data_IF_894847183146
#
_entry.id   IF_894847183146
#
_cell.length_a   1.000
_cell.length_b   1.000
_cell.length_c   1.000
_cell.angle_alpha   90.00
_cell.angle_beta   90.00
_cell.angle_gamma   90.00
#
_symmetry.space_group_name_H-M   'P 1'
#
loop_
_entity.id
_entity.type
_entity.pdbx_description
1 polymer ?
#
# COMPACT_ATOMS: atom_id res chain seq x y z
N UNK A 1 22.39 -4.78 16.10
CA UNK A 1 23.10 -3.98 15.24
C UNK A 1 22.33 -2.50 15.50
N UNK A 2 22.67 -1.33 15.85
CA UNK A 2 21.90 -0.37 16.13
C UNK A 2 22.34 0.76 15.02
N UNK A 3 22.39 0.83 14.14
CA UNK A 3 22.44 1.68 12.80
C UNK A 3 23.02 0.98 11.67
N UNK A 4 21.84 0.30 10.88
CA UNK A 4 22.09 -0.04 9.77
C UNK A 4 22.32 0.76 8.73
N UNK A 5 22.86 1.95 8.23
CA UNK A 5 22.67 3.00 7.41
C UNK A 5 23.78 3.23 6.27
N UNK A 6 22.71 3.19 5.42
CA UNK A 6 24.24 3.76 4.26
C UNK A 6 23.64 5.24 3.87
N UNK A 7 25.17 5.79 3.64
CA UNK A 7 24.98 7.34 3.57
C UNK A 7 25.99 7.31 1.78
N UNK A 8 24.89 8.10 1.15
CA UNK A 8 25.27 8.35 -0.33
C UNK A 8 25.08 9.79 -1.00
N UNK A 9 26.21 10.31 -0.92
CA UNK A 9 26.35 12.00 -1.42
C UNK A 9 26.40 12.10 -3.26
N UNK A 10 25.94 12.56 -3.32
CA UNK A 10 25.48 13.10 -5.05
C UNK A 10 25.71 14.72 -5.38
N UNK A 11 26.75 14.55 -6.26
CA UNK A 11 26.54 16.31 -6.57
C UNK A 11 28.58 16.52 -5.94
N UNK A 12 28.89 17.55 -7.26
CA UNK A 12 29.98 18.05 -6.88
C UNK A 12 30.49 18.65 -5.92
N UNK A 13 31.61 19.14 -5.42
CA UNK A 13 32.15 20.05 -4.32
C UNK A 13 31.59 21.17 -5.37
N UNK A 14 31.48 22.69 -4.60
CA UNK A 14 30.96 23.86 -4.96
C UNK A 14 29.21 23.75 -5.80
N UNK A 15 28.43 23.31 -5.81
CA UNK A 15 27.33 23.18 -6.52
C UNK A 15 26.59 23.56 -5.82
N UNK A 16 25.62 24.63 -6.65
CA UNK A 16 24.23 25.31 -5.76
C UNK A 16 23.35 24.17 -5.63
N UNK A 17 23.33 23.29 -5.68
CA UNK A 17 22.10 21.99 -5.31
C UNK A 17 23.11 20.71 -4.73
N UNK A 18 22.99 20.62 -3.61
CA UNK A 18 24.20 18.74 -3.63
C UNK A 18 22.90 18.16 -2.73
N UNK A 19 23.08 16.90 -2.70
CA UNK A 19 22.06 15.77 -1.93
C UNK A 19 23.32 14.92 -1.43
N UNK A 20 22.44 14.71 -0.07
CA UNK A 20 22.94 13.38 0.81
C UNK A 20 21.84 12.87 1.24
N UNK A 21 21.76 11.13 0.68
CA UNK A 21 20.75 10.59 0.99
C UNK A 21 21.15 9.28 2.32
N UNK A 22 20.34 9.32 2.96
CA UNK A 22 20.33 8.69 4.53
C UNK A 22 19.27 7.12 4.01
N UNK A 23 19.59 6.14 3.69
CA UNK A 23 18.95 4.77 3.63
C UNK A 23 19.13 3.76 4.90
N UNK A 24 17.78 3.12 5.24
CA UNK A 24 17.91 2.16 6.28
C UNK A 24 17.53 2.49 7.20
N UNK A 25 18.15 2.38 8.13
CA UNK A 25 17.68 2.36 10.04
C UNK A 25 18.49 3.07 10.90
N UNK A 26 17.65 4.13 11.78
CA UNK A 26 18.22 5.35 12.66
C UNK A 26 17.86 4.82 13.83
N UNK A 27 18.17 3.98 14.83
CA UNK A 27 18.15 3.53 15.95
C UNK A 27 19.08 3.68 16.75
N UNK A 28 19.87 4.94 17.12
CA UNK A 28 20.90 5.09 17.93
C UNK A 28 20.70 5.14 19.19
N UNK A 29 21.18 4.19 20.36
CA UNK A 29 20.91 4.56 22.19
C UNK A 29 21.72 5.83 22.74
N UNK A 30 22.72 6.09 21.68
CA UNK A 30 22.84 7.54 22.23
C UNK A 30 23.80 8.47 21.35
N UNK A 31 23.74 9.65 21.01
CA UNK A 31 24.13 10.42 20.39
C UNK A 31 25.41 10.34 19.45
N UNK A 32 26.23 9.96 20.13
CA UNK A 32 27.71 9.29 19.82
C UNK A 32 27.60 8.49 18.56
N UNK A 33 26.73 8.06 18.56
CA UNK A 33 26.25 6.93 17.49
C UNK A 33 26.07 7.17 16.47
N UNK A 34 25.55 8.98 16.06
CA UNK A 34 25.11 9.62 15.39
C UNK A 34 26.69 10.27 14.67
N UNK A 35 27.99 10.61 15.41
CA UNK A 35 28.90 10.98 14.59
C UNK A 35 29.12 11.24 13.51
N UNK A 36 29.52 9.63 12.74
CA UNK A 36 29.69 9.89 11.62
C UNK A 36 28.56 9.97 10.31
N UNK A 37 26.78 10.16 11.13
CA UNK A 37 25.99 10.74 10.19
C UNK A 37 26.29 12.21 10.27
N UNK A 38 26.62 13.11 11.26
CA UNK A 38 26.71 14.09 11.35
C UNK A 38 27.95 14.75 10.70
N UNK A 39 28.93 14.12 10.96
CA UNK A 39 30.16 14.41 10.31
C UNK A 39 30.20 14.62 8.55
N UNK A 40 28.97 13.62 8.14
CA UNK A 40 28.73 13.50 6.83
C UNK A 40 27.95 15.05 6.58
N UNK A 41 26.81 14.93 7.01
CA UNK A 41 26.24 15.97 6.75
C UNK A 41 26.75 17.70 6.98
N UNK A 42 27.65 17.75 8.00
CA UNK A 42 28.48 18.74 8.04
C UNK A 42 29.11 19.30 6.94
N UNK A 43 30.22 18.18 6.44
CA UNK A 43 30.73 18.03 5.69
C UNK A 43 30.21 18.32 4.06
N UNK A 44 28.91 18.17 3.84
CA UNK A 44 28.38 18.11 2.47
C UNK A 44 27.64 19.53 2.72
N UNK A 45 27.45 19.98 4.29
CA UNK A 45 26.76 21.44 4.27
C UNK A 45 27.74 22.96 4.04
N UNK A 46 29.24 21.93 4.71
CA UNK A 46 30.44 23.06 4.01
C UNK A 46 30.91 22.72 2.30
N UNK A 47 30.47 22.25 1.75
CA UNK A 47 30.41 21.78 0.31
C UNK A 47 29.43 22.21 -0.51
N UNK A 48 28.18 22.96 -0.17
CA UNK A 48 27.38 23.21 -0.87
C UNK A 48 27.10 24.83 -1.06
N UNK A 49 26.79 25.26 -1.55
CA UNK A 49 26.21 26.72 -1.66
C UNK A 49 25.05 27.16 -1.63
N UNK A 50 24.15 26.64 -2.07
CA UNK A 50 22.84 26.82 -2.30
C UNK A 50 21.90 26.29 -1.14
N UNK A 51 21.67 25.09 -1.74
CA UNK A 51 20.97 24.05 -1.16
C UNK A 51 21.41 22.88 -0.71
N UNK A 52 21.10 21.92 0.66
CA UNK A 52 21.33 20.63 0.91
C UNK A 52 20.13 20.56 1.04
N UNK A 53 20.13 19.09 -0.35
CA UNK A 53 19.18 18.03 0.13
C UNK A 53 19.21 16.85 0.86
N UNK A 54 18.89 16.68 2.00
CA UNK A 54 18.68 16.08 2.87
C UNK A 54 17.53 14.55 2.44
N UNK A 55 18.06 13.50 1.86
CA UNK A 55 17.01 12.92 0.87
C UNK A 55 17.08 11.55 2.17
N UNK A 56 15.81 11.57 2.57
CA UNK A 56 14.73 10.53 3.48
C UNK A 56 14.16 9.57 3.47
N UNK A 57 13.88 9.91 1.68
CA UNK A 57 12.73 8.74 0.97
C UNK A 57 12.98 7.62 1.37
N UNK A 58 13.90 6.86 1.03
CA UNK A 58 14.42 5.16 1.86
C UNK A 58 14.97 5.52 3.13
N UNK A 59 14.74 5.72 4.69
CA UNK A 59 14.54 5.84 5.61
C UNK A 59 13.30 5.04 6.08
N UNK A 60 13.80 3.64 6.41
CA UNK A 60 12.99 2.79 7.21
C UNK A 60 12.26 3.26 8.74
N UNK A 61 13.26 3.92 9.31
CA UNK A 61 12.71 3.70 10.76
C UNK A 61 13.79 4.84 11.13
N UNK A 62 13.11 5.88 12.12
CA UNK A 62 14.14 6.43 13.18
C UNK A 62 13.94 6.79 14.39
N UNK A 63 14.58 6.79 15.49
CA UNK A 63 13.90 7.01 16.90
C UNK A 63 14.37 8.73 17.49
N UNK A 64 14.08 9.26 18.30
CA UNK A 64 13.84 9.98 18.77
C UNK A 64 15.17 10.50 18.98
N UNK A 65 16.39 10.02 19.22
CA UNK A 65 17.64 10.32 19.40
C UNK A 65 18.34 11.14 18.04
N UNK A 66 18.54 9.79 17.19
CA UNK A 66 18.20 10.20 15.65
C UNK A 66 17.38 11.66 15.34
N UNK A 67 16.49 11.95 15.60
CA UNK A 67 15.77 13.10 15.15
C UNK A 67 16.37 14.35 16.02
N UNK A 68 16.35 14.05 17.44
CA UNK A 68 17.18 15.44 17.92
C UNK A 68 18.61 15.29 17.49
N UNK A 69 19.85 14.28 17.07
CA UNK A 69 20.57 14.65 16.45
C UNK A 69 20.61 15.58 14.66
N UNK A 70 19.45 15.09 14.02
CA UNK A 70 19.36 15.88 13.07
C UNK A 70 18.97 17.48 13.23
N UNK A 71 17.68 17.66 14.05
CA UNK A 71 17.65 19.24 14.55
C UNK A 71 19.01 19.67 15.28
N UNK A 72 19.61 19.37 16.01
CA UNK A 72 20.85 19.52 16.32
C UNK A 72 22.28 20.24 15.32
N UNK A 73 21.80 19.56 14.43
CA UNK A 73 22.44 20.01 12.62
C UNK A 73 21.97 21.01 11.85
N UNK A 74 20.45 20.63 11.98
CA UNK A 74 19.37 22.34 11.46
C UNK A 74 20.22 23.48 12.45
N UNK A 75 20.50 23.00 13.41
CA UNK A 75 20.56 24.20 14.11
C UNK A 75 21.81 24.75 13.97
N UNK A 76 22.91 23.92 13.83
CA UNK A 76 24.31 24.18 13.44
C UNK A 76 24.51 24.96 12.07
N UNK A 77 23.38 24.34 11.30
CA UNK A 77 23.89 24.94 10.23
C UNK A 77 23.47 26.64 10.14
N UNK A 78 22.42 26.51 10.52
CA UNK A 78 21.53 27.68 11.11
C UNK A 78 22.13 29.01 11.68
N UNK A 79 23.00 28.63 12.06
CA UNK A 79 23.99 29.01 12.83
C UNK A 79 25.41 29.97 11.85
N UNK A 80 25.92 28.19 11.57
CA UNK A 80 27.47 28.67 10.79
C UNK A 80 27.04 29.20 9.57
N UNK A 81 26.18 28.44 8.70
CA UNK A 81 26.26 28.88 7.20
C UNK A 81 24.46 29.29 7.49
N UNK A 82 24.06 30.73 7.66
CA UNK A 82 22.97 31.43 7.38
C UNK A 82 22.54 31.31 6.32
N UNK A 83 23.41 31.45 5.21
CA UNK A 83 22.82 31.51 3.59
C UNK A 83 22.49 29.90 2.81
N UNK A 84 23.18 29.57 3.41
CA UNK A 84 22.32 27.68 3.39
C UNK A 84 21.16 27.39 3.62
N UNK A 85 20.35 26.88 2.21
CA UNK A 85 19.12 26.31 2.75
C UNK A 85 19.07 24.81 3.04
N UNK A 86 17.97 24.35 3.91
CA UNK A 86 17.67 22.83 3.62
C UNK A 86 16.63 22.69 2.93
N UNK A 87 16.94 21.49 2.56
CA UNK A 87 15.51 20.27 2.28
C UNK A 87 15.08 18.83 2.35
N UNK A 88 14.72 18.90 3.18
CA UNK A 88 14.53 17.74 3.41
C UNK A 88 12.99 17.04 2.42
N UNK A 89 13.63 15.71 1.95
CA UNK A 89 13.17 15.16 1.08
C UNK A 89 12.67 13.73 1.97
N UNK A 90 11.30 13.58 2.38
CA UNK A 90 10.52 12.94 3.30
C UNK A 90 9.98 11.50 2.33
N UNK A 91 9.86 10.36 2.82
CA UNK A 91 8.49 9.69 2.53
C UNK A 91 7.12 9.73 2.62
N UNK A 92 5.98 10.03 2.25
CA UNK A 92 5.03 9.95 2.56
C UNK A 92 4.31 8.88 3.60
N UNK A 93 5.16 8.16 3.43
CA UNK A 93 5.10 6.25 3.90
C UNK A 93 5.26 6.69 5.10
N UNK A 94 6.09 7.84 6.04
CA UNK A 94 6.40 7.97 7.01
C UNK A 94 5.44 9.39 7.53
N UNK A 95 4.13 8.97 7.94
CA UNK A 95 3.81 10.26 8.54
C UNK A 95 4.06 10.88 9.71
N UNK A 96 4.37 9.93 10.35
CA UNK A 96 5.28 10.90 11.78
C UNK A 96 6.18 11.25 11.61
N UNK A 97 7.05 11.18 10.53
CA UNK A 97 8.43 12.00 9.96
C UNK A 97 7.91 13.26 9.79
N UNK A 98 6.87 13.18 8.66
CA UNK A 98 6.33 14.44 8.06
C UNK A 98 5.72 15.51 9.17
N UNK A 99 5.35 14.95 9.91
CA UNK A 99 4.70 15.81 11.20
C UNK A 99 6.30 16.34 12.12
N UNK A 100 7.04 15.83 12.32
CA UNK A 100 8.36 16.24 13.40
C UNK A 100 8.95 17.26 12.35
N UNK A 101 9.26 16.67 11.20
CA UNK A 101 10.11 17.57 10.11
C UNK A 101 9.69 19.14 9.76
N UNK A 102 7.51 19.21 9.48
CA UNK A 102 7.32 20.30 9.56
C UNK A 102 7.36 21.44 11.24
N UNK A 103 7.41 21.03 11.92
CA UNK A 103 8.03 21.53 13.16
C UNK A 103 9.20 22.16 12.77
N UNK A 104 9.86 21.41 12.69
CA UNK A 104 11.52 22.58 12.19
C UNK A 104 11.40 22.99 11.02
N UNK A 105 10.98 23.23 9.95
CA UNK A 105 10.50 23.69 9.34
C UNK A 105 9.84 25.68 9.60
N UNK A 106 8.63 25.19 10.71
CA UNK A 106 8.21 26.31 11.11
C UNK A 106 9.15 26.89 12.04
N UNK A 107 10.11 26.63 12.59
CA UNK A 107 11.03 27.03 13.85
C UNK A 107 12.39 27.45 12.80
N UNK A 108 12.48 27.37 11.35
CA UNK A 108 13.84 27.89 10.80
C UNK A 108 13.47 28.15 9.52
N UNK A 109 13.09 29.31 8.78
CA UNK A 109 12.86 29.45 7.96
C UNK A 109 13.85 29.13 6.33
N UNK A 110 15.10 28.82 6.99
CA UNK A 110 15.82 28.39 6.02
C UNK A 110 15.89 26.56 5.72
N UNK A 111 14.93 25.97 6.66
CA UNK A 111 14.42 24.72 6.37
C UNK A 111 12.98 24.88 5.37
N UNK A 112 13.07 24.17 4.28
CA UNK A 112 11.90 23.67 3.88
C UNK A 112 11.95 21.65 3.73
N UNK A 113 10.49 21.42 3.41
CA UNK A 113 10.26 19.88 3.02
C UNK A 113 9.88 19.30 2.00
N UNK A 114 9.98 18.72 1.33
CA UNK A 114 9.18 17.93 0.01
C UNK A 114 9.18 16.60 0.43
N UNK A 115 7.30 16.66 0.68
CA UNK A 115 6.86 15.48 0.44
C UNK A 115 7.30 14.43 -0.65
N UNK A 116 8.12 13.31 -0.57
CA UNK A 116 8.01 12.75 -1.39
C UNK A 116 6.87 11.41 -1.45
N UNK A 117 5.65 11.72 -2.39
CA UNK A 117 4.59 10.80 -2.38
C UNK A 117 4.99 10.01 -2.91
N UNK A 118 5.25 8.15 -2.40
CA UNK A 118 5.74 7.20 -1.88
C UNK A 118 4.63 6.51 -1.90
N UNK A 119 3.43 7.12 -1.52
CA UNK A 119 2.35 5.92 -1.89
C UNK A 119 2.22 5.79 -3.27
N UNK A 120 2.72 4.54 -3.82
CA UNK A 120 2.04 3.98 -4.81
C UNK A 120 0.70 2.88 -4.26
N UNK A 121 0.23 3.77 -4.45
CA UNK A 121 -1.19 3.53 -4.77
C UNK A 121 -1.53 2.34 -6.43
N UNK A 122 -0.97 1.15 -6.71
CA UNK A 122 -0.94 0.93 -8.48
C UNK A 122 -2.71 1.38 -8.55
N UNK A 123 -2.69 1.71 -9.71
CA UNK A 123 -4.18 2.11 -10.39
C UNK A 123 -4.68 3.54 -10.10
N UNK A 124 -4.24 4.60 -9.43
CA UNK A 124 -4.56 6.36 -9.04
C UNK A 124 -4.93 7.35 -10.00
N UNK A 125 -3.50 6.55 -11.31
CA UNK A 125 -3.29 7.35 -12.41
C UNK A 125 -4.13 7.04 -13.61
N UNK A 126 -5.34 5.91 -13.51
CA UNK A 126 -5.46 5.86 -15.00
C UNK A 126 -7.10 5.61 -14.72
N UNK A 127 -7.75 6.28 -13.49
CA UNK A 127 -8.90 6.52 -13.60
C UNK A 127 -9.73 7.23 -14.87
N UNK A 128 -9.53 7.78 -15.03
CA UNK A 128 -9.95 8.69 -16.36
C UNK A 128 -10.13 7.57 -17.88
N UNK A 129 -9.69 6.52 -17.68
CA UNK A 129 -9.96 5.49 -18.84
C UNK A 129 -10.85 4.82 -18.73
N UNK A 130 -12.18 4.72 -19.31
CA UNK A 130 -13.18 3.99 -19.48
C UNK A 130 -12.85 2.23 -19.15
N UNK A 131 -11.87 2.14 -20.09
CA UNK A 131 -11.50 0.37 -20.34
C UNK A 131 -10.71 0.15 -19.35
N UNK A 132 -10.40 1.03 -18.46
CA UNK A 132 -9.37 0.56 -17.61
C UNK A 132 -10.39 0.19 -16.29
N UNK A 133 -11.58 0.91 -16.08
CA UNK A 133 -12.45 0.81 -15.16
C UNK A 133 -13.19 -0.99 -15.16
N UNK A 134 -13.57 -0.80 -16.78
CA UNK A 134 -14.11 -1.82 -16.95
C UNK A 134 -13.25 -3.55 -16.65
N UNK A 135 -12.27 -2.59 -16.59
CA UNK A 135 -11.18 -4.29 -16.01
C UNK A 135 -10.90 -4.52 -15.18
N UNK A 136 -10.73 -3.24 -13.71
CA UNK A 136 -11.67 -3.44 -12.52
C UNK A 136 -12.43 -4.16 -12.26
N UNK A 137 -13.87 -3.45 -12.90
CA UNK A 137 -15.39 -4.20 -12.49
C UNK A 137 -15.32 -5.67 -13.14
N UNK A 138 -14.14 -6.16 -14.31
CA UNK A 138 -14.33 -7.37 -14.51
C UNK A 138 -13.20 -8.12 -13.42
N UNK A 139 -12.29 -7.73 -12.75
CA UNK A 139 -11.59 -8.42 -11.92
C UNK A 139 -12.23 -8.32 -10.64
N UNK A 140 -13.29 -7.34 -10.15
CA UNK A 140 -14.34 -7.16 -8.90
C UNK A 140 -15.23 -8.68 -9.01
N UNK A 141 -15.72 -8.95 -10.12
CA UNK A 141 -16.99 -9.63 -10.92
C UNK A 141 -16.30 -11.03 -10.81
N UNK A 142 -14.79 -11.61 -11.05
CA UNK A 142 -14.18 -12.73 -11.25
C UNK A 142 -14.30 -12.98 -9.69
N UNK A 143 -13.37 -12.50 -8.58
CA UNK A 143 -12.82 -12.65 -7.75
C UNK A 143 -14.80 -12.57 -6.54
N UNK A 144 -15.65 -12.24 -7.30
CA UNK A 144 -16.92 -12.21 -6.58
C UNK A 144 -17.52 -13.54 -6.70
N UNK A 145 -17.25 -13.61 -7.67
CA UNK A 145 -17.89 -14.79 -7.89
C UNK A 145 -17.32 -16.41 -7.68
N UNK A 146 -15.99 -16.54 -6.87
CA UNK A 146 -15.60 -17.19 -6.21
C UNK A 146 -15.68 -17.17 -4.23
N UNK A 147 -15.92 -15.70 -3.85
CA UNK A 147 -15.93 -15.31 -2.54
C UNK A 147 -16.99 -15.16 -1.89
N UNK A 148 -18.49 -14.85 -2.45
CA UNK A 148 -19.47 -14.85 -2.56
C UNK A 148 -20.32 -16.36 -1.59
N UNK A 149 -20.01 -17.21 -1.91
CA UNK A 149 -20.52 -18.64 -1.09
C UNK A 149 -19.77 -18.14 -0.21
N UNK A 150 -18.61 -18.22 0.71
CA UNK A 150 -17.74 -18.07 1.59
C UNK A 150 -18.11 -17.09 2.63
N UNK A 151 -18.48 -16.09 2.08
CA UNK A 151 -18.78 -15.08 2.58
C UNK A 151 -20.07 -15.00 4.13
N UNK A 152 -21.08 -15.71 3.69
CA UNK A 152 -21.67 -16.42 5.17
C UNK A 152 -21.02 -17.46 5.78
N UNK A 153 -19.99 -17.82 5.80
CA UNK A 153 -19.22 -18.70 6.30
C UNK A 153 -18.27 -17.61 7.56
N UNK A 154 -17.90 -16.78 6.85
CA UNK A 154 -17.32 -15.63 7.23
C UNK A 154 -18.28 -14.67 8.15
N UNK A 155 -19.17 -15.20 8.59
CA UNK A 155 -19.92 -14.05 9.10
C UNK A 155 -20.80 -13.00 8.66
N UNK A 156 -20.98 -12.92 7.49
CA UNK A 156 -21.93 -11.70 6.86
C UNK A 156 -23.32 -12.32 6.79
N UNK A 157 -24.11 -11.46 6.70
CA UNK A 157 -25.70 -11.78 6.92
C UNK A 157 -26.51 -10.72 6.92
N UNK A 158 -27.80 -10.77 6.53
CA UNK A 158 -28.80 -9.62 6.01
C UNK A 158 -28.53 -8.97 7.40
N UNK A 159 -28.82 -7.12 7.27
CA UNK A 159 -29.31 -6.40 8.22
C UNK A 159 -28.22 -5.77 8.71
N UNK A 160 -26.91 -6.20 8.47
CA UNK A 160 -25.35 -5.74 9.20
C UNK A 160 -25.23 -4.59 8.81
N UNK A 161 -24.78 -3.67 9.72
CA UNK A 161 -24.12 -2.37 9.54
C UNK A 161 -22.08 -2.85 9.09
N UNK A 162 -22.24 -1.95 7.45
CA UNK A 162 -21.10 -2.73 7.16
C UNK A 162 -19.88 -1.22 6.74
N UNK A 163 -18.62 -1.75 6.90
CA UNK A 163 -17.56 -0.48 6.80
C UNK A 163 -16.58 -0.97 5.50
N UNK A 164 -16.81 -0.97 4.44
CA UNK A 164 -15.67 -1.39 3.42
C UNK A 164 -14.48 -0.25 3.12
N UNK A 165 -13.16 -0.69 3.95
CA UNK A 165 -12.35 0.25 3.82
C UNK A 165 -11.17 -0.32 3.01
N UNK A 166 -10.71 0.89 2.09
CA UNK A 166 -10.50 0.53 0.63
C UNK A 166 -10.61 -0.02 -0.38
N UNK A 167 -12.35 0.71 -0.33
CA UNK A 167 -13.61 0.48 -1.51
C UNK A 167 -13.03 0.75 -2.74
N UNK A 168 -12.07 1.31 -3.01
CA UNK A 168 -11.40 1.50 -4.64
C UNK A 168 -13.15 1.80 -5.42
N UNK A 169 -13.85 1.33 -6.39
CA UNK A 169 -14.76 1.70 -7.50
C UNK A 169 -16.24 1.88 -6.53
N UNK A 170 -15.92 0.80 -5.48
CA UNK A 170 -17.56 0.58 -4.59
C UNK A 170 -18.60 -0.42 -5.16
N UNK A 171 -17.82 -1.57 -6.04
CA UNK A 171 -18.52 -2.51 -6.89
C UNK A 171 -18.90 -3.42 -5.65
N UNK A 172 -18.16 -3.69 -5.13
CA UNK A 172 -18.12 -4.78 -3.78
C UNK A 172 -19.36 -4.36 -2.99
N UNK A 173 -19.71 -3.32 -2.57
CA UNK A 173 -20.90 -2.66 -1.58
C UNK A 173 -22.04 -2.76 -2.67
N UNK A 174 -22.07 -2.58 -3.73
CA UNK A 174 -23.43 -2.56 -4.86
C UNK A 174 -23.31 -4.40 -4.54
N UNK A 175 -22.53 -5.44 -4.94
CA UNK A 175 -22.62 -7.00 -4.62
C UNK A 175 -23.21 -7.04 -3.44
N UNK A 176 -22.89 -6.75 -2.43
CA UNK A 176 -23.28 -7.04 -1.37
C UNK A 176 -24.75 -6.81 -0.77
N UNK A 177 -25.10 -5.41 -0.80
CA UNK A 177 -25.88 -4.69 -1.37
C UNK A 177 -27.35 -5.43 -2.20
N UNK A 178 -26.63 -6.10 -3.18
CA UNK A 178 -27.49 -6.98 -4.31
C UNK A 178 -28.10 -8.31 -3.80
N UNK A 179 -26.87 -8.97 -3.07
CA UNK A 179 -26.56 -10.27 -2.28
C UNK A 179 -27.10 -10.17 -0.90
N UNK A 180 -26.88 -9.58 -0.03
CA UNK A 180 -26.44 -10.10 1.65
C UNK A 180 -27.61 -9.07 2.10
N UNK A 181 -28.31 -7.59 1.61
CA UNK A 181 -29.17 -7.16 2.32
C UNK A 181 -28.71 -6.24 3.12
N UNK A 182 -27.26 -5.49 3.49
CA UNK A 182 -27.07 -5.07 4.92
C UNK A 182 -28.17 -3.80 5.06
N UNK A 183 -27.64 -2.96 6.42
CA UNK A 183 -28.75 -2.24 6.80
C UNK A 183 -28.54 -1.21 6.44
N UNK A 184 -26.87 -0.72 5.95
CA UNK A 184 -25.93 0.02 5.80
C UNK A 184 -24.99 -0.19 5.36
N UNK A 185 -23.98 0.47 4.62
CA UNK A 185 -22.46 0.34 4.12
C UNK A 185 -21.92 1.95 4.10
N UNK A 186 -21.02 2.10 4.39
CA UNK A 186 -19.85 3.01 4.26
C UNK A 186 -18.50 2.41 3.79
N UNK A 187 -18.01 3.04 2.38
CA UNK A 187 -17.34 2.72 1.93
C UNK A 187 -16.03 3.76 2.06
N UNK A 188 -14.90 3.75 2.25
CA UNK A 188 -13.60 4.50 2.55
C UNK A 188 -12.33 4.23 1.46
N UNK A 189 -12.22 5.24 0.80
CA UNK A 189 -10.96 5.02 0.13
C UNK A 189 -10.04 6.54 -0.14
N UNK A 190 -9.17 7.07 -0.45
CA UNK A 190 -8.07 7.93 -0.51
C UNK A 190 -8.43 8.46 -1.64
N UNK A 191 -8.75 7.75 -2.82
CA UNK A 191 -8.91 8.07 -4.09
C UNK A 191 -10.15 9.20 -4.51
N UNK A 192 -10.11 10.04 -4.50
CA UNK A 192 -11.35 10.70 -4.66
C UNK A 192 -11.74 11.11 -6.25
N UNK A 193 -11.06 10.25 -7.40
CA UNK A 193 -11.32 9.86 -8.65
C UNK A 193 -12.23 8.83 -8.24
N UNK A 194 -11.56 7.31 -7.40
CA UNK A 194 -12.62 6.27 -7.66
C UNK A 194 -13.94 6.31 -6.81
N UNK A 195 -13.86 7.61 -5.60
CA UNK A 195 -14.92 7.96 -5.03
C UNK A 195 -15.98 8.61 -5.95
N UNK A 196 -15.71 9.43 -6.75
CA UNK A 196 -16.41 10.12 -7.30
C UNK A 196 -17.52 9.19 -8.39
N UNK A 197 -16.42 8.12 -9.09
CA UNK A 197 -17.23 6.95 -9.47
C UNK A 197 -17.80 5.96 -9.01
N UNK A 198 -17.49 6.02 -7.49
CA UNK A 198 -18.39 4.59 -6.65
C UNK A 198 -19.68 5.28 -6.68
N UNK A 199 -19.89 7.12 -6.33
CA UNK A 199 -20.98 7.62 -6.03
C UNK A 199 -22.20 7.60 -7.22
N UNK A 200 -21.47 8.01 -8.58
CA UNK A 200 -22.28 7.94 -9.38
C UNK A 200 -22.75 6.35 -10.04
N UNK A 201 -21.96 5.44 -9.61
CA UNK A 201 -23.10 4.52 -9.83
C UNK A 201 -23.80 3.73 -8.83
N UNK A 202 -23.85 3.94 -7.44
CA UNK A 202 -24.72 3.89 -6.56
C UNK A 202 -25.85 4.56 -6.92
N UNK A 203 -26.27 6.23 -7.58
CA UNK A 203 -27.21 6.78 -7.64
C UNK A 203 -27.58 5.94 -8.76
N UNK A 204 -26.75 5.56 -9.91
CA UNK A 204 -27.48 5.00 -11.34
C UNK A 204 -27.96 3.51 -10.83
N UNK A 205 -27.87 3.50 -9.71
CA UNK A 205 -28.30 2.10 -9.58
C UNK A 205 -30.08 2.23 -7.86
N UNK A 206 -29.95 3.20 -7.96
CA UNK A 206 -30.65 4.11 -6.98
C UNK A 206 -30.59 3.61 -5.75
N UNK A 207 -29.65 3.12 -5.23
CA UNK A 207 -29.38 2.62 -3.54
C UNK A 207 -29.10 3.47 -2.86
N UNK A 208 -30.05 3.59 -1.69
CA UNK A 208 -29.72 5.05 -0.63
C UNK A 208 -29.07 4.48 0.80
N UNK A 209 -28.70 3.17 0.93
CA UNK A 209 -27.92 2.43 1.75
C UNK A 209 -26.58 2.52 1.57
N UNK A 210 -25.90 3.06 0.68
CA UNK A 210 -24.72 3.44 0.64
C UNK A 210 -23.70 4.61 0.48
N UNK A 211 -22.93 4.73 1.79
CA UNK A 211 -22.53 5.83 1.65
C UNK A 211 -20.55 5.81 1.07
N UNK A 212 -20.04 6.97 0.44
CA UNK A 212 -18.64 6.97 -0.07
C UNK A 212 -17.98 7.90 0.53
N UNK A 213 -17.14 7.37 1.36
CA UNK A 213 -16.22 8.77 2.22
C UNK A 213 -14.85 8.68 1.55
N UNK A 214 -14.40 9.92 1.71
CA UNK A 214 -12.76 9.96 1.48
C UNK A 214 -12.10 10.00 2.63
N UNK A 215 -11.30 9.14 2.73
CA UNK A 215 -10.61 8.86 4.37
C UNK A 215 -9.41 8.21 4.44
N UNK A 216 -7.90 8.37 4.73
CA UNK A 216 -6.96 7.60 5.46
C UNK A 216 -7.37 6.22 5.89
N UNK A 217 -6.90 5.16 5.53
CA UNK A 217 -7.37 4.21 6.06
C UNK A 217 -6.31 3.82 7.64
N UNK A 218 -5.75 4.38 7.67
CA UNK A 218 -4.41 4.43 8.74
C UNK A 218 -5.15 5.83 9.99
N UNK A 219 -6.43 6.05 9.55
CA UNK A 219 -7.08 7.26 10.69
C UNK A 219 -8.42 7.55 10.13
N UNK A 220 -8.88 6.55 10.19
CA UNK A 220 -10.30 6.63 10.01
C UNK A 220 -11.03 7.65 10.69
N UNK A 221 -12.08 8.55 10.14
CA UNK A 221 -13.30 9.45 10.62
C UNK A 221 -14.63 9.23 11.09
N UNK A 222 -14.45 7.48 11.25
CA UNK A 222 -15.42 6.51 11.17
C UNK A 222 -15.54 6.46 12.81
N UNK A 223 -16.76 6.29 13.21
CA UNK A 223 -16.95 6.45 14.90
C UNK A 223 -16.71 4.70 15.75
N UNK A 224 -16.04 5.11 16.81
CA UNK A 224 -15.71 3.52 17.71
C UNK A 224 -16.61 2.50 17.37
N UNK A 225 -16.50 1.10 17.29
CA UNK A 225 -17.64 0.00 17.87
C UNK A 225 -18.85 0.38 17.57
N UNK A 226 -18.69 0.86 15.48
CA UNK A 226 -20.21 1.16 14.85
C UNK A 226 -20.30 0.12 13.94
N UNK A 227 -19.64 -0.67 13.77
CA UNK A 227 -20.18 -1.86 12.56
C UNK A 227 -19.95 -3.53 13.18
N UNK A 228 -20.88 -3.96 12.44
CA UNK A 228 -20.87 -5.54 12.58
C UNK A 228 -20.31 -6.42 11.99
N UNK A 229 -19.62 -5.70 10.76
CA UNK A 229 -18.57 -6.28 9.53
C UNK A 229 -17.44 -5.50 9.30
N UNK A 230 -16.59 -5.53 9.15
CA UNK A 230 -15.85 -4.78 8.91
C UNK A 230 -14.61 -5.36 8.07
N UNK A 231 -14.40 -4.67 6.56
CA UNK A 231 -13.81 -5.17 5.47
C UNK A 231 -12.93 -4.42 5.05
N UNK A 232 -11.20 -4.83 4.40
CA UNK A 232 -10.55 -4.51 3.43
C UNK A 232 -10.12 -5.82 2.41
N UNK A 233 -10.12 -5.28 1.45
CA UNK A 233 -10.10 -6.37 0.25
C UNK A 233 -9.29 -5.59 -0.34
N UNK A 234 -7.58 -6.58 -0.52
CA UNK A 234 -6.56 -6.71 -1.44
C UNK A 234 -6.23 -5.03 -1.26
N UNK A 235 -6.52 -4.54 -0.16
CA UNK A 235 -6.02 -3.29 0.70
C UNK A 235 -4.50 -3.86 1.61
N UNK A 236 -4.56 -4.01 2.39
CA UNK A 236 -3.32 -4.55 3.74
C UNK A 236 -2.07 -4.81 2.93
N UNK A 237 -2.13 -5.21 1.04
CA UNK A 237 -0.77 -5.63 0.80
C UNK A 237 0.06 -4.57 0.04
N UNK A 238 -0.73 -3.41 0.25
CA UNK A 238 -0.50 -2.02 -0.53
C UNK A 238 0.21 -1.00 0.80
N UNK A 239 0.11 -1.55 1.98
CA UNK A 239 0.89 -0.61 3.09
C UNK A 239 2.13 -1.28 3.87
N UNK A 240 3.10 -0.47 3.67
CA UNK A 240 4.43 -1.30 4.74
C UNK A 240 3.79 -1.46 6.07
N UNK A 241 2.75 -1.13 6.89
CA UNK A 241 2.87 -1.80 8.06
C UNK A 241 1.20 -1.57 8.42
N UNK A 242 0.76 -2.72 7.94
CA UNK A 242 -0.78 -3.16 7.95
C UNK A 242 -1.19 -3.55 9.52
N UNK A 243 -0.57 -3.05 10.69
CA UNK A 243 -0.70 -3.23 11.72
C UNK A 243 -1.33 -2.23 12.28
N UNK A 244 -1.36 -0.93 11.91
CA UNK A 244 -1.75 0.54 12.46
C UNK A 244 -3.39 0.56 11.28
N UNK A 245 -3.53 -0.18 10.05
CA UNK A 245 -4.66 -0.17 9.59
C UNK A 245 -5.28 -1.14 10.14
N UNK A 246 -5.34 -2.32 10.76
CA UNK A 246 -5.77 -3.36 12.00
C UNK A 246 -6.33 -3.11 13.19
N UNK A 247 -5.51 -2.08 13.24
CA UNK A 247 -5.70 -0.91 14.58
C UNK A 247 -7.44 0.03 14.18
N UNK A 248 -7.09 0.34 13.20
CA UNK A 248 -8.04 1.15 12.81
C UNK A 248 -9.75 0.29 12.91
N UNK A 249 -9.30 -0.62 11.99
CA UNK A 249 -10.45 -1.84 11.68
C UNK A 249 -11.15 -2.57 12.94
N UNK A 250 -10.43 -2.64 14.31
CA UNK A 250 -10.49 -3.03 15.40
C UNK A 250 -11.46 -1.91 15.63
N UNK A 251 -10.93 -0.73 15.85
CA UNK A 251 -11.55 0.45 16.63
C UNK A 251 -12.69 0.46 16.16
N UNK A 252 -13.15 0.68 14.59
CA UNK A 252 -14.60 0.63 14.43
C UNK A 252 -15.39 -0.46 14.33
N UNK A 253 -14.60 -1.48 14.63
CA UNK A 253 -15.70 -3.00 14.53
C UNK A 253 -15.97 -2.94 16.04
N UNK A 254 -17.85 -3.49 16.10
CA UNK A 254 -18.16 -3.43 17.32
C UNK A 254 -17.45 -4.79 18.25
N UNK A 255 -17.56 -4.84 19.65
CA UNK A 255 -17.06 -6.33 20.03
C UNK A 255 -18.73 -7.25 19.57
N UNK A 256 -17.59 -8.35 19.42
CA UNK A 256 -18.50 -9.62 18.74
C UNK A 256 -18.52 -9.36 17.40
N UNK A 257 -18.42 -7.96 16.53
CA UNK A 257 -18.36 -7.59 15.07
C UNK A 257 -17.21 -8.53 14.28
N UNK A 258 -16.89 -8.43 13.30
CA UNK A 258 -16.25 -9.76 12.55
C UNK A 258 -15.28 -8.55 11.64
N UNK A 259 -13.79 -8.56 11.28
CA UNK A 259 -13.18 -8.19 10.44
C UNK A 259 -12.53 -9.18 9.70
N UNK A 260 -12.93 -8.91 7.98
CA UNK A 260 -12.85 -9.70 6.99
C UNK A 260 -12.06 -8.85 5.97
N UNK A 261 -10.72 -9.76 5.47
CA UNK A 261 -9.83 -9.16 4.99
C UNK A 261 -9.48 -10.24 3.56
N UNK A 262 -8.97 -9.96 2.53
CA UNK A 262 -8.54 -10.63 1.54
C UNK A 262 -6.82 -9.90 1.26
N UNK A 263 -5.88 -11.40 0.67
CA UNK A 263 -4.99 -10.43 0.40
C UNK A 263 -4.33 -11.45 -0.87
N UNK A 264 -3.38 -10.87 -1.63
CA UNK A 264 -3.03 -11.58 -2.69
C UNK A 264 -1.57 -12.04 -2.26
N UNK A 265 -1.64 -13.20 -3.57
CA UNK A 265 -0.32 -14.42 -3.17
C UNK A 265 0.27 -14.60 -3.85
N UNK A 266 1.10 -13.49 -4.80
CA UNK A 266 1.87 -13.36 -5.96
C UNK A 266 3.07 -14.47 -6.16
N UNK A 267 3.31 -14.95 -5.13
CA UNK A 267 4.35 -16.04 -5.16
C UNK A 267 3.68 -17.34 -5.69
N UNK A 268 2.18 -17.23 -5.11
CA UNK A 268 1.35 -18.37 -5.76
C UNK A 268 1.10 -18.49 -6.98
N UNK A 269 0.91 -17.96 -7.91
CA UNK A 269 0.71 -17.37 -8.90
C UNK A 269 1.62 -18.58 -9.60
N UNK A 270 0.81 -19.17 -10.60
CA UNK A 270 1.79 -20.82 -11.61
C UNK A 270 0.85 -20.70 -12.95
N UNK A 271 1.18 -21.09 -13.59
CA UNK A 271 1.13 -21.46 -14.94
C UNK A 271 2.27 -22.52 -15.72
N UNK A 272 1.33 -23.11 -16.85
CA UNK A 272 1.67 -23.96 -17.71
C UNK A 272 1.40 -23.53 -19.13
N UNK A 273 2.32 -23.85 -19.86
CA UNK A 273 3.81 -24.01 -19.91
C UNK A 273 4.76 -23.67 -19.26
N UNK A 274 4.90 -22.15 -19.26
CA UNK A 274 6.31 -21.50 -19.48
C UNK A 274 6.45 -21.08 -17.86
N UNK A 275 6.43 -22.27 -17.15
CA UNK A 275 6.29 -22.08 -15.61
C UNK A 275 7.74 -21.73 -14.74
N UNK A 276 9.10 -21.20 -15.35
CA UNK A 276 10.37 -20.76 -14.69
C UNK A 276 9.58 -18.98 -15.42
N UNK A 277 9.46 -18.64 -16.62
CA UNK A 277 9.34 -17.44 -16.56
C UNK A 277 7.99 -16.68 -15.95
N UNK A 278 7.27 -17.54 -15.28
CA UNK A 278 6.21 -17.04 -14.33
C UNK A 278 6.72 -17.23 -12.89
N UNK A 279 7.57 -18.00 -12.82
CA UNK A 279 8.12 -18.03 -11.31
C UNK A 279 9.17 -16.67 -11.21
N UNK A 280 10.02 -16.40 -12.69
CA UNK A 280 10.62 -14.91 -13.23
C UNK A 280 10.08 -13.98 -12.11
N UNK A 281 8.88 -13.64 -13.36
CA UNK A 281 8.03 -12.65 -13.22
C UNK A 281 7.37 -12.15 -12.13
N UNK A 282 6.97 -12.96 -11.45
CA UNK A 282 6.10 -12.65 -9.95
C UNK A 282 6.98 -12.38 -9.15
N UNK A 283 7.96 -12.99 -8.77
CA UNK A 283 9.10 -13.03 -7.82
C UNK A 283 9.83 -11.41 -8.20
N UNK A 284 9.84 -11.03 -9.30
CA UNK A 284 10.30 -9.98 -9.85
C UNK A 284 8.98 -8.91 -9.21
N UNK A 285 8.22 -9.30 -9.18
CA UNK A 285 6.90 -8.21 -8.91
C UNK A 285 7.39 -8.02 -7.62
N UNK A 286 7.36 -9.26 -6.81
CA UNK A 286 7.17 -9.31 -5.13
C UNK A 286 8.24 -8.55 -4.86
N UNK A 287 9.77 -8.75 -5.73
CA UNK A 287 10.86 -7.72 -4.96
C UNK A 287 10.63 -6.39 -5.34
N UNK A 288 10.31 -5.98 -6.31
CA UNK A 288 9.45 -4.25 -6.67
C UNK A 288 8.76 -3.85 -5.58
N UNK A 289 7.93 -4.90 -5.33
CA UNK A 289 6.72 -4.45 -4.71
C UNK A 289 7.35 -3.82 -3.26
N UNK A 290 8.45 -4.73 -2.26
CA UNK A 290 9.10 -4.28 -0.90
C UNK A 290 10.08 -3.31 -1.50
N UNK A 291 10.49 -3.22 -2.76
CA UNK A 291 11.11 -1.71 -2.63
C UNK A 291 10.12 -0.63 -2.70
N UNK A 292 9.19 -0.43 -2.62
CA UNK A 292 8.09 0.21 -3.04
C UNK A 292 7.29 0.57 -1.36
N UNK A 293 7.62 -0.29 -0.47
CA UNK A 293 6.92 -0.75 0.93
C UNK A 293 5.60 -1.73 0.80
N UNK A 294 5.54 -2.32 -0.77
CA UNK A 294 4.28 -3.52 -0.60
C UNK A 294 4.82 -4.75 0.18
N UNK A 295 4.03 -5.00 0.52
CA UNK A 295 3.82 -7.12 0.65
C UNK A 295 2.58 -7.75 -0.32
N UNK A 296 3.60 -8.10 -1.50
CA UNK A 296 2.55 -8.92 -2.37
C UNK A 296 2.19 -10.10 -2.12
N UNK A 297 2.74 -10.91 -0.88
CA UNK A 297 2.53 -12.18 -0.45
C UNK A 297 1.84 -11.99 0.88
N UNK A 298 1.49 -10.36 1.23
CA UNK A 298 0.13 -10.61 2.30
C UNK A 298 -0.33 -12.30 2.87
N UNK A 299 -1.07 -12.43 1.63
CA UNK A 299 -2.09 -13.97 1.61
C UNK A 299 -1.53 -14.73 2.73
N UNK A 300 -0.21 -15.21 2.65
CA UNK A 300 0.42 -16.13 3.70
C UNK A 300 0.60 -15.96 5.12
N UNK A 301 0.21 -14.49 5.12
CA UNK A 301 0.60 -13.74 6.47
C UNK A 301 -0.95 -13.22 6.71
N UNK A 302 -1.78 -13.56 6.29
CA UNK A 302 -3.54 -13.17 6.45
C UNK A 302 -3.72 -13.83 8.20
N UNK A 303 -3.52 -15.42 8.44
CA UNK A 303 -4.09 -15.84 9.60
C UNK A 303 -3.19 -15.11 10.76
N UNK A 304 -1.68 -14.97 10.59
CA UNK A 304 -0.84 -14.30 11.82
C UNK A 304 -1.04 -13.03 11.79
N UNK A 305 -1.54 -12.05 11.04
CA UNK A 305 -2.66 -10.52 10.78
C UNK A 305 -3.34 -10.18 11.64
N UNK A 306 -4.59 -11.55 11.72
CA UNK A 306 -5.80 -11.57 12.55
C UNK A 306 -5.46 -11.58 13.73
N UNK A 307 -4.55 -13.02 13.81
CA UNK A 307 -3.96 -13.32 15.24
C UNK A 307 -3.14 -12.19 15.67
N UNK A 308 -2.53 -11.32 15.62
CA UNK A 308 -1.45 -10.31 16.20
C UNK A 308 -2.50 -8.64 16.41
N UNK A 309 -3.34 -8.66 15.43
CA UNK A 309 -4.69 -7.75 15.87
C UNK A 309 -5.81 -8.18 16.90
N UNK A 310 -5.53 -9.95 18.10
CA UNK A 310 -6.17 -10.23 19.08
C UNK A 310 -7.44 -10.44 18.60
N UNK A 311 -7.94 -10.99 17.27
CA UNK A 311 -8.91 -11.16 17.11
C UNK A 311 -9.29 -13.03 17.44
N UNK A 312 -10.20 -13.25 17.76
CA UNK A 312 -10.86 -14.69 17.99
C UNK A 312 -11.41 -15.22 16.67
N UNK A 313 -11.76 -16.86 16.59
CA UNK A 313 -13.00 -17.40 15.93
C UNK A 313 -11.88 -16.91 14.55
N UNK A 314 -10.59 -17.19 14.18
CA UNK A 314 -9.95 -16.87 12.65
C UNK A 314 -10.88 -17.79 12.63
N UNK A 315 -10.83 -17.61 10.48
CA UNK A 315 -10.98 -18.43 9.44
C UNK A 315 -10.47 -17.79 8.36
N UNK A 316 -9.59 -19.05 7.43
CA UNK A 316 -8.74 -18.53 6.71
C UNK A 316 -9.49 -19.67 5.27
N UNK A 317 -9.44 -18.97 4.13
CA UNK A 317 -9.37 -19.97 3.28
C UNK A 317 -8.78 -19.70 2.21
N UNK A 318 -8.39 -20.30 0.64
CA UNK A 318 -8.30 -19.92 -0.32
C UNK A 318 -9.21 -19.94 -1.27
N UNK A 319 -9.23 -18.54 -2.13
CA UNK A 319 -9.94 -18.43 -3.37
C UNK A 319 -8.50 -17.99 -4.03
N UNK A 320 -9.25 -19.62 -5.25
CA UNK A 320 -8.34 -20.23 -6.23
C UNK A 320 -8.64 -19.75 -7.31
N UNK A 321 -8.11 -18.37 -8.48
CA UNK A 321 -9.19 -18.23 -9.92
C UNK A 321 -8.01 -18.79 -10.61
N UNK A 322 -9.27 -19.76 -11.64
CA UNK A 322 -7.92 -20.35 -12.83
C UNK A 322 -8.81 -20.11 -14.02
N UNK A 323 -7.81 -20.68 -15.14
CA UNK A 323 -8.82 -20.40 -16.43
C UNK A 323 -9.70 -21.35 -16.48
N UNK A 324 -9.80 -22.61 -15.16
CA UNK A 324 -10.87 -23.75 -15.58
C UNK A 324 -12.19 -23.21 -14.82
N UNK A 325 -11.78 -22.40 -13.79
CA UNK A 325 -12.84 -22.10 -13.08
C UNK A 325 -13.78 -20.49 -13.28
N UNK A 326 -12.80 -20.15 -14.14
CA UNK A 326 -13.32 -18.45 -14.37
C UNK A 326 -13.51 -18.24 -16.19
N UNK A 327 -13.94 -17.27 -16.01
CA UNK A 327 -14.04 -16.95 -17.55
C UNK A 327 -12.93 -16.33 -18.32
N UNK A 328 -12.23 -16.82 -18.71
CA UNK A 328 -11.08 -16.90 -19.98
C UNK A 328 -10.25 -15.74 -20.20
N UNK A 329 -11.84 -15.26 -20.86
CA UNK A 329 -11.34 -13.74 -21.82
C UNK A 329 -11.49 -12.64 -20.22
N UNK A 330 -12.04 -12.56 -19.59
CA UNK A 330 -12.14 -11.53 -18.45
C UNK A 330 -10.68 -12.04 -17.58
N UNK A 331 -10.79 -13.03 -17.18
CA UNK A 331 -9.02 -13.16 -16.71
C UNK A 331 -8.29 -13.00 -17.20
N UNK A 332 -8.21 -13.10 -18.69
CA UNK A 332 -6.66 -12.71 -19.52
C UNK A 332 -6.43 -11.26 -19.43
N UNK A 333 -8.07 -10.28 -19.60
CA UNK A 333 -7.97 -8.85 -19.90
C UNK A 333 -7.54 -8.51 -18.21
N UNK A 334 -7.77 -9.01 -17.18
CA UNK A 334 -7.26 -8.37 -16.08
C UNK A 334 -5.56 -8.55 -16.07
N UNK A 335 -5.19 -10.17 -16.61
CA UNK A 335 -4.11 -10.50 -16.16
C UNK A 335 -2.99 -8.90 -17.45
N UNK A 336 -4.10 -8.88 -18.42
CA UNK A 336 -2.79 -7.88 -19.53
C UNK A 336 -2.81 -6.39 -18.71
N UNK A 337 -3.88 -6.27 -17.93
CA UNK A 337 -3.85 -4.73 -17.41
C UNK A 337 -2.70 -4.51 -16.35
N UNK A 338 -1.78 -6.00 -15.95
CA UNK A 338 -1.03 -6.07 -15.06
C UNK A 338 -0.03 -5.22 -15.31
N UNK A 339 0.16 -4.96 -16.70
CA UNK A 339 1.43 -4.51 -17.61
C UNK A 339 1.24 -2.82 -17.55
N UNK A 340 0.28 -2.17 -16.55
CA UNK A 340 0.34 -0.90 -16.57
C UNK A 340 0.95 -1.19 -15.07
N UNK A 341 0.16 -1.27 -14.29
CA UNK A 341 1.06 -1.56 -12.72
C UNK A 341 2.56 -1.70 -12.40
N UNK A 342 2.68 -2.83 -13.33
CA UNK A 342 4.38 -3.23 -13.65
C UNK A 342 5.41 -1.91 -14.10
N UNK A 343 4.51 -1.51 -14.86
CA UNK A 343 5.25 -0.39 -15.47
C UNK A 343 5.61 0.60 -14.70
N UNK A 344 4.60 1.00 -13.93
CA UNK A 344 4.68 1.91 -13.05
C UNK A 344 6.26 1.88 -11.74
N UNK A 345 5.41 0.07 -11.95
CA UNK A 345 6.14 -0.53 -10.37
C UNK A 345 7.52 -0.46 -10.95
N UNK A 346 8.27 -0.66 -12.02
CA UNK A 346 9.66 -0.42 -12.77
C UNK A 346 9.97 0.87 -13.01
N UNK A 347 9.17 1.75 -12.95
CA UNK A 347 10.03 3.02 -13.13
C UNK A 347 10.38 3.50 -11.52
N UNK A 348 9.46 3.14 -10.46
CA UNK A 348 9.36 3.65 -9.18
C UNK A 348 10.21 3.29 -8.29
N UNK A 349 10.60 1.86 -8.85
CA UNK A 349 11.60 0.94 -8.19
C UNK A 349 12.87 1.29 -8.91
N UNK A 350 13.24 2.37 -9.84
CA UNK A 350 14.36 2.22 -10.65
C UNK A 350 14.92 1.01 -11.76
N UNK A 351 14.17 0.17 -12.02
CA UNK A 351 14.55 -1.07 -12.52
C UNK A 351 15.06 -0.75 -13.69
N UNK A 352 15.99 -1.12 -14.39
CA UNK A 352 16.26 -1.22 -15.66
C UNK A 352 15.19 -1.47 -17.02
N UNK A 353 15.08 -0.76 -18.18
CA UNK A 353 14.03 -1.55 -19.17
C UNK A 353 13.89 -2.90 -19.24
N UNK A 354 14.87 -3.41 -19.59
CA UNK A 354 15.39 -4.63 -20.08
C UNK A 354 14.17 -5.87 -18.62
N UNK A 355 14.27 -5.25 -17.83
CA UNK A 355 13.26 -6.09 -16.46
C UNK A 355 11.42 -5.05 -16.87
N UNK A 356 11.18 -4.50 -17.26
CA UNK A 356 10.09 -4.23 -17.86
C UNK A 356 9.93 -5.17 -18.73
N UNK A 357 10.53 -4.90 -19.60
CA UNK A 357 10.25 -6.05 -21.24
C UNK A 357 10.19 -7.43 -20.92
N UNK A 358 10.90 -8.32 -20.09
CA UNK A 358 10.81 -9.30 -19.53
C UNK A 358 9.67 -9.87 -18.59
N UNK A 359 9.22 -8.69 -17.93
CA UNK A 359 8.12 -9.25 -17.17
C UNK A 359 6.93 -9.05 -17.90
N UNK A 360 6.61 -8.26 -19.55
CA UNK A 360 5.76 -8.18 -20.34
C UNK A 360 5.18 -9.23 -21.06
N UNK A 361 7.11 -9.92 -21.29
CA UNK A 361 7.15 -11.24 -21.56
C UNK A 361 6.34 -12.34 -20.71
N UNK A 362 6.28 -12.37 -19.47
CA UNK A 362 5.84 -13.48 -18.63
C UNK A 362 4.43 -13.06 -19.01
N UNK A 363 3.73 -11.93 -18.69
CA UNK A 363 2.62 -11.42 -18.59
C UNK A 363 1.73 -11.99 -19.84
N UNK A 364 2.45 -11.50 -21.06
CA UNK A 364 1.95 -12.36 -22.64
C UNK A 364 1.56 -14.04 -22.30
N UNK A 365 2.64 -14.52 -21.63
CA UNK A 365 2.63 -15.98 -21.30
C UNK A 365 1.87 -16.22 -20.40
N UNK A 366 1.23 -15.51 -19.70
CA UNK A 366 0.28 -15.73 -18.74
C UNK A 366 -0.94 -15.48 -19.54
N UNK A 367 -1.29 -14.80 -20.11
CA UNK A 367 -2.62 -14.25 -20.97
C UNK A 367 -2.77 -15.69 -22.20
N UNK A 368 -1.86 -16.43 -22.28
CA UNK A 368 -1.37 -17.51 -23.21
C UNK A 368 -1.66 -18.73 -22.86
N UNK A 369 -1.16 -19.09 -21.43
CA UNK A 369 -1.56 -20.08 -20.75
C UNK A 369 -3.20 -20.30 -20.15
N UNK A 370 -4.15 -18.79 -20.48
CA UNK A 370 -5.55 -18.77 -19.95
C UNK A 370 -6.13 -18.78 -20.93
N UNK A 371 -5.59 -18.56 -22.21
CA UNK A 371 -6.37 -18.97 -23.47
C UNK A 371 -5.77 -20.18 -24.06
N UNK A 372 -4.99 -20.69 -24.31
CA UNK A 372 -4.43 -22.20 -24.90
C UNK A 372 -5.15 -23.16 -24.14
N UNK A 373 -5.36 -24.05 -24.81
CA UNK A 373 -6.41 -25.28 -25.26
C UNK A 373 -5.73 -26.66 -23.91
N UNK A 374 -4.44 -26.39 -23.74
CA UNK A 374 -3.60 -26.92 -22.71
C UNK A 374 -2.60 -25.92 -21.93
N UNK A 375 -3.19 -24.86 -21.99
CA UNK A 375 -2.52 -24.11 -20.78
C UNK A 375 -3.43 -24.42 -19.55
N UNK A 376 -2.34 -23.99 -18.04
CA UNK A 376 -2.72 -23.55 -17.40
C UNK A 376 -2.58 -22.42 -16.26
N UNK A 377 -3.66 -21.23 -15.44
CA UNK A 377 -3.01 -20.39 -15.06
C UNK A 377 -3.82 -20.25 -14.17
N UNK A 378 -3.26 -19.83 -12.76
CA UNK A 378 -3.95 -19.93 -11.45
C UNK A 378 -3.13 -18.19 -10.85
N UNK A 379 -4.34 -17.71 -10.18
CA UNK A 379 -4.48 -16.61 -9.48
C UNK A 379 -4.85 -16.75 -7.94
N UNK A 380 -3.77 -17.35 -7.07
CA UNK A 380 -4.53 -17.60 -5.69
C UNK A 380 -4.67 -16.02 -4.88
N UNK A 381 -6.33 -16.03 -3.80
CA UNK A 381 -6.77 -15.25 -3.09
C UNK A 381 -6.41 -15.52 -1.44
N UNK A 382 -5.82 -14.86 -0.54
CA UNK A 382 -6.33 -15.60 0.65
C UNK A 382 -7.22 -14.61 1.60
N UNK A 383 -8.28 -15.27 1.48
CA UNK A 383 -9.51 -14.30 2.35
C UNK A 383 -9.46 -14.98 4.11
N UNK A 384 -9.59 -13.89 4.94
CA UNK A 384 -9.70 -14.44 6.03
C UNK A 384 -9.96 -14.04 7.01
N UNK A 385 -11.11 -14.19 8.16
CA UNK A 385 -11.59 -13.27 8.86
C UNK A 385 -11.03 -13.35 10.57
N UNK A 386 -12.02 -12.45 11.32
CA UNK A 386 -11.54 -13.09 12.69
C UNK A 386 -13.08 -12.15 13.54
N UNK A 387 -13.20 -12.41 14.68
CA UNK A 387 -14.12 -12.25 15.42
C UNK A 387 -13.68 -11.01 16.21
N UNK A 388 -14.27 -9.99 16.90
CA UNK A 388 -13.59 -8.87 18.25
C UNK A 388 -14.21 -9.24 18.95
N UNK A 389 -12.90 -9.50 20.00
CA UNK A 389 -13.85 -9.93 21.59
C UNK A 389 -14.63 -9.34 22.04
N UNK A 390 -15.88 -9.70 22.87
CA UNK A 390 -16.59 -9.16 23.86
C UNK A 390 -16.04 -8.41 24.47
N UNK A 391 -14.86 -8.52 25.31
CA UNK A 391 -14.40 -7.76 26.08
C UNK A 391 -13.20 -7.45 25.79
N UNK A 392 -12.43 -5.95 25.28
CA UNK A 392 -11.09 -5.71 25.36
C UNK A 392 -10.56 -5.20 26.37
#
# INVERSE_FOLDING_TARGET
MPVALNLKVTGGEGQDEQEIALTGTLRPFVAEEMSTVRASLEQAAWSTRGTLCVNLKRLKYMNNVAFLELNRFVRWVVTSRPELKIKFILSSVIPWAIRKFQVIAELYPAVSIEVYDKAFYPIQEVIEDDEFIDVLRTQEKIIWDHEQEKLAWHGLRPGLRIADICCGLGDFAILLQRDFRPEYIVGVDHSKPFLRYARQHVCDYGLENIEYQYGDAAALLLPDNSFDFVTCRLGLQVFNEPQGIMGELLRICRPGGRIYVTNALMSGIIGWPQKELFRWTYQKVIEMGHLLGMDMDTGLKTRSILLNAGLEDIKVHLIDINNMNSDPSGLAKVVESWNYVTRQMCQRSEQPPEVFERIREGLRAHVEAIQSEGGFASWPIYAGSGRKPFRA
#
